data_IF_805338359052
#
_entry.id   IF_805338359052
#
_cell.length_a   1.000
_cell.length_b   1.000
_cell.length_c   1.000
_cell.angle_alpha   90.00
_cell.angle_beta   90.00
_cell.angle_gamma   90.00
#
_symmetry.space_group_name_H-M   'P 1'
#
loop_
_entity.id
_entity.type
_entity.pdbx_description
1 polymer ?
#
# COMPACT_ATOMS: atom_id res chain seq x y z
N UNK A 1 -18.57 8.89 -10.20
CA UNK A 1 -17.41 7.84 -10.59
C UNK A 1 -16.43 8.14 -11.26
N UNK A 2 -16.13 9.30 -12.00
CA UNK A 2 -15.02 10.24 -12.58
C UNK A 2 -14.28 10.26 -11.04
N UNK A 3 -14.53 11.22 -9.85
CA UNK A 3 -13.71 10.94 -8.72
C UNK A 3 -13.11 9.96 -7.56
N UNK A 4 -13.79 8.90 -7.89
CA UNK A 4 -13.51 7.68 -7.68
C UNK A 4 -12.32 7.05 -8.09
N UNK A 5 -12.29 6.89 -9.79
CA UNK A 5 -11.60 6.52 -10.57
C UNK A 5 -10.01 7.64 -10.66
N UNK A 6 -10.48 8.66 -10.53
CA UNK A 6 -9.35 9.07 -9.96
C UNK A 6 -8.23 9.02 -9.16
N UNK A 7 -8.93 9.03 -7.92
CA UNK A 7 -8.24 8.35 -6.70
C UNK A 7 -7.66 7.46 -6.89
N UNK A 8 -8.45 5.85 -7.26
CA UNK A 8 -7.92 4.87 -7.98
C UNK A 8 -6.60 4.59 -8.75
N UNK A 9 -7.07 5.88 -9.80
CA UNK A 9 -5.27 6.03 -11.13
C UNK A 9 -4.56 6.53 -9.60
N UNK A 10 -4.18 7.28 -8.97
CA UNK A 10 -3.51 7.49 -8.09
C UNK A 10 -2.79 6.53 -7.16
N UNK A 11 -3.75 5.88 -6.36
CA UNK A 11 -3.33 4.27 -5.89
C UNK A 11 -2.49 3.81 -6.26
N UNK A 12 -2.94 3.10 -7.64
CA UNK A 12 -2.66 2.38 -8.86
C UNK A 12 -1.03 3.06 -9.11
N UNK A 13 -0.76 4.56 -9.52
CA UNK A 13 0.58 5.26 -9.93
C UNK A 13 1.67 5.03 -8.80
N UNK A 14 1.18 5.21 -7.56
CA UNK A 14 1.67 5.78 -6.63
C UNK A 14 2.23 3.77 -6.11
N UNK A 15 1.88 2.99 -6.26
CA UNK A 15 1.94 1.44 -6.36
C UNK A 15 3.03 1.19 -7.06
N UNK A 16 2.65 1.03 -8.37
CA UNK A 16 3.74 0.88 -9.38
C UNK A 16 5.15 1.60 -9.23
N UNK A 17 4.81 2.59 -8.59
CA UNK A 17 5.87 4.05 -8.66
C UNK A 17 7.12 3.55 -7.93
N UNK A 18 6.14 3.45 -6.79
CA UNK A 18 7.49 2.49 -5.93
C UNK A 18 8.06 1.62 -5.92
N UNK A 19 7.10 0.65 -6.64
CA UNK A 19 7.74 -0.83 -7.00
C UNK A 19 8.28 -0.77 -7.66
N UNK A 20 8.07 -0.47 -9.12
CA UNK A 20 8.75 -0.85 -10.32
C UNK A 20 9.97 0.07 -10.41
N UNK A 21 10.26 1.59 -9.97
CA UNK A 21 10.94 2.39 -9.84
C UNK A 21 11.94 2.82 -8.56
N UNK A 22 11.07 3.26 -7.44
CA UNK A 22 12.18 3.70 -5.76
C UNK A 22 12.56 2.30 -5.68
N UNK A 23 12.38 1.16 -5.52
CA UNK A 23 12.33 -0.10 -5.10
C UNK A 23 13.60 -0.50 -5.77
N UNK A 24 13.66 -0.86 -7.21
CA UNK A 24 15.09 -0.98 -7.99
C UNK A 24 15.87 0.12 -8.08
N UNK A 25 16.03 0.99 -8.15
CA UNK A 25 16.70 2.29 -8.15
C UNK A 25 17.32 2.08 -6.08
N UNK A 26 16.51 1.87 -5.57
CA UNK A 26 17.67 1.75 -3.84
C UNK A 26 18.01 0.57 -4.09
N UNK A 27 17.78 -0.54 -4.42
CA UNK A 27 18.57 -1.55 -4.36
C UNK A 27 19.74 -1.69 -5.26
N UNK A 28 19.95 -0.83 -6.23
CA UNK A 28 20.84 -1.08 -7.39
C UNK A 28 22.08 0.12 -6.97
N UNK A 29 21.73 1.26 -6.45
CA UNK A 29 22.33 2.26 -5.96
C UNK A 29 22.91 2.05 -4.71
N UNK A 30 22.37 1.61 -3.49
CA UNK A 30 22.94 1.94 -1.93
C UNK A 30 23.50 0.18 -1.86
N UNK A 31 24.38 0.06 -1.23
CA UNK A 31 25.25 -0.68 0.04
C UNK A 31 23.80 -1.13 0.50
N UNK A 32 23.87 -2.66 1.60
CA UNK A 32 23.26 -2.98 2.21
C UNK A 32 22.61 -2.47 3.32
N UNK A 33 23.96 -1.47 4.01
CA UNK A 33 23.49 -0.61 5.04
C UNK A 33 22.54 0.40 4.82
N UNK A 34 22.50 1.08 3.53
CA UNK A 34 22.37 2.32 3.35
C UNK A 34 20.78 2.30 2.94
N UNK A 35 20.70 1.13 2.10
CA UNK A 35 19.55 0.70 2.17
C UNK A 35 18.92 0.03 2.91
N UNK A 36 18.78 -0.65 4.11
CA UNK A 36 18.37 -1.17 5.02
C UNK A 36 17.54 0.56 5.90
N UNK A 37 18.59 1.72 5.81
CA UNK A 37 17.84 2.98 6.54
C UNK A 37 17.11 3.64 5.90
N UNK A 38 17.17 3.79 4.29
CA UNK A 38 16.38 3.71 3.27
C UNK A 38 14.60 3.45 3.70
N UNK A 39 15.09 2.41 3.33
CA UNK A 39 13.81 1.05 3.66
C UNK A 39 13.09 1.55 4.54
N UNK A 40 13.46 1.35 5.93
CA UNK A 40 13.08 1.66 7.51
C UNK A 40 12.14 3.26 7.00
N UNK A 41 12.84 3.87 6.80
CA UNK A 41 12.22 5.50 6.79
C UNK A 41 11.34 5.96 5.45
N UNK A 42 10.98 4.96 4.47
CA UNK A 42 10.56 4.98 3.51
C UNK A 42 9.05 4.24 3.31
N UNK A 43 9.26 3.13 3.81
CA UNK A 43 8.10 2.24 4.01
C UNK A 43 7.07 2.64 4.97
N UNK A 44 7.01 3.40 6.06
CA UNK A 44 6.08 4.11 6.52
C UNK A 44 5.48 5.32 6.06
N UNK A 45 5.82 5.62 5.68
CA UNK A 45 5.89 7.13 4.35
C UNK A 45 4.83 6.32 3.31
N UNK A 46 4.87 5.83 2.70
CA UNK A 46 4.69 4.43 1.70
C UNK A 46 2.97 4.18 2.05
N UNK A 47 2.87 3.84 3.18
CA UNK A 47 1.66 2.97 3.33
C UNK A 47 0.71 4.04 4.65
N UNK A 48 1.40 5.57 4.93
CA UNK A 48 0.19 6.32 5.63
C UNK A 48 -0.14 6.79 4.31
N UNK A 49 0.72 7.16 3.29
CA UNK A 49 0.22 7.86 2.20
C UNK A 49 -0.86 6.75 1.34
N UNK A 50 -1.01 5.49 1.14
CA UNK A 50 -1.92 4.92 0.54
C UNK A 50 -3.42 4.67 1.23
N UNK A 51 -3.29 4.57 2.86
CA UNK A 51 -4.10 5.18 3.89
C UNK A 51 -4.82 6.42 4.05
N UNK A 52 -4.22 7.58 3.77
CA UNK A 52 -4.46 8.86 3.54
C UNK A 52 -5.15 8.49 2.09
N UNK A 53 -4.95 8.41 1.08
CA UNK A 53 -5.34 8.14 -0.07
C UNK A 53 -6.80 7.18 0.14
N UNK A 54 -6.75 6.04 0.74
CA UNK A 54 -8.26 5.31 0.74
C UNK A 54 -8.80 6.19 1.75
N UNK A 55 -8.79 7.00 2.77
CA UNK A 55 -9.57 7.41 3.38
C UNK A 55 -10.31 8.48 2.86
N UNK A 56 -9.76 9.04 2.09
CA UNK A 56 -10.04 9.71 0.79
C UNK A 56 -11.04 9.61 -0.24
N UNK A 57 -10.90 8.25 -0.65
CA UNK A 57 -11.24 7.45 -1.16
C UNK A 57 -12.94 7.40 -0.82
N UNK A 58 -12.72 6.29 0.73
CA UNK A 58 -13.75 6.43 1.55
C UNK A 58 -14.88 7.20 1.64
N UNK A 59 -14.50 8.53 2.03
CA UNK A 59 -14.98 9.50 2.38
C UNK A 59 -16.11 10.20 1.17
N UNK A 60 -15.00 10.28 -0.50
CA UNK A 60 -15.95 10.57 -1.57
C UNK A 60 -16.88 10.01 -1.84
N UNK A 61 -16.92 7.97 -1.72
CA UNK A 61 -17.57 7.18 -1.91
C UNK A 61 -18.74 7.49 -1.04
N UNK A 62 -18.73 7.85 -0.02
CA UNK A 62 -19.60 7.72 1.36
C UNK A 62 -20.66 9.16 0.75
N UNK A 63 -19.57 9.95 0.35
CA UNK A 63 -20.42 11.41 -0.39
C UNK A 63 -21.55 11.05 -2.06
N UNK A 64 -20.39 10.23 -2.75
CA UNK A 64 -21.30 10.50 -4.16
C UNK A 64 -22.21 9.35 -4.10
N UNK A 65 -22.01 8.27 -3.45
CA UNK A 65 -23.32 7.27 -3.30
C UNK A 65 -23.43 6.84 -1.68
N UNK A 66 -24.36 7.15 -1.31
CA UNK A 66 -24.62 7.00 0.56
C UNK A 66 -24.84 5.81 0.68
N UNK A 67 -24.52 5.52 1.91
CA UNK A 67 -25.18 4.19 2.28
C UNK A 67 -24.06 2.76 1.74
N UNK A 68 -23.97 1.52 2.58
CA UNK A 68 -23.50 0.44 2.38
C UNK A 68 -22.86 -0.22 0.79
N UNK A 69 -22.68 0.23 0.18
CA UNK A 69 -22.44 -0.17 -1.67
C UNK A 69 -21.16 -0.83 -1.86
N UNK A 70 -20.60 -1.23 -3.07
CA UNK A 70 -19.54 -1.85 -3.82
C UNK A 70 -18.68 -0.45 -3.16
N UNK A 71 -18.76 0.88 -3.36
CA UNK A 71 -17.48 1.63 -3.66
C UNK A 71 -16.99 1.92 -1.81
N UNK A 72 -18.50 2.25 -1.07
CA UNK A 72 -18.03 2.32 0.13
C UNK A 72 -17.19 1.29 1.06
N UNK A 73 -17.31 -0.45 0.49
CA UNK A 73 -16.37 -1.25 1.00
C UNK A 73 -15.25 -1.58 0.29
N UNK A 74 -15.17 -0.93 -0.96
CA UNK A 74 -13.91 -0.36 -1.83
C UNK A 74 -12.94 0.03 -1.05
N UNK A 75 -13.93 1.67 -0.68
CA UNK A 75 -12.76 2.57 0.49
C UNK A 75 -12.55 2.18 2.11
N UNK A 76 -13.17 1.49 2.68
CA UNK A 76 -13.16 0.26 3.82
C UNK A 76 -11.51 -0.25 3.54
N UNK A 77 -11.53 -1.36 2.28
CA UNK A 77 -10.55 -2.04 2.21
C UNK A 77 -9.33 -1.38 1.74
N UNK A 78 -9.22 0.00 0.98
CA UNK A 78 -8.35 1.15 0.67
C UNK A 78 -7.47 1.65 1.31
N UNK A 79 -8.58 1.78 3.01
CA UNK A 79 -7.94 2.58 4.41
C UNK A 79 -7.58 1.04 4.67
N UNK A 80 -7.95 0.27 5.17
CA UNK A 80 -7.57 -1.00 6.24
C UNK A 80 -6.30 -1.86 5.88
N UNK A 81 -6.29 -2.10 4.52
CA UNK A 81 -5.20 -2.61 3.99
C UNK A 81 -3.82 -1.73 4.72
N UNK A 82 -3.87 -0.48 3.76
CA UNK A 82 -2.12 0.03 4.14
C UNK A 82 -2.45 -0.12 5.84
N UNK A 83 -3.19 0.33 6.45
CA UNK A 83 -2.66 0.56 8.17
C UNK A 83 -2.60 -0.99 8.56
N UNK A 84 -2.70 -2.06 7.98
CA UNK A 84 -2.82 -3.25 8.57
C UNK A 84 -1.35 -3.24 7.96
N UNK A 85 -0.87 -3.32 7.03
CA UNK A 85 0.72 -3.25 6.08
C UNK A 85 1.21 -2.52 7.18
N UNK A 86 1.22 -0.82 7.25
CA UNK A 86 1.97 -0.13 8.30
C UNK A 86 2.09 -0.78 9.69
N UNK A 87 0.91 -1.14 10.84
CA UNK A 87 1.50 -2.24 11.47
C UNK A 87 2.56 -3.28 11.45
N UNK A 88 2.49 -4.02 10.59
CA UNK A 88 3.55 -4.94 10.27
C UNK A 88 5.02 -4.42 10.08
N UNK A 89 4.93 -3.25 9.94
CA UNK A 89 6.37 -2.74 9.73
C UNK A 89 7.37 -3.11 11.20
N UNK A 90 7.21 -2.87 12.07
CA UNK A 90 8.01 -3.13 13.12
C UNK A 90 8.04 -4.37 13.64
N UNK A 91 7.46 -5.45 13.60
CA UNK A 91 7.28 -6.64 13.78
C UNK A 91 8.23 -7.31 12.25
N UNK A 92 8.41 -6.60 11.39
CA UNK A 92 9.16 -7.24 10.36
C UNK A 92 10.31 -7.15 10.44
N UNK A 93 10.77 -5.62 10.58
CA UNK A 93 12.08 -4.82 10.91
C UNK A 93 13.08 -5.56 12.00
N UNK A 94 11.87 -5.81 13.77
CA UNK A 94 13.12 -7.10 14.36
C UNK A 94 12.82 -8.63 14.12
N UNK A 95 12.03 -8.97 13.44
CA UNK A 95 12.29 -10.16 13.05
C UNK A 95 13.60 -10.13 11.66
N UNK A 96 13.82 -9.35 10.73
CA UNK A 96 15.23 -9.35 9.82
C UNK A 96 15.78 -8.90 11.01
N UNK A 97 16.12 -8.15 11.79
CA UNK A 97 17.21 -7.61 12.69
C UNK A 97 17.74 -8.96 13.68
N UNK A 98 16.73 -9.62 13.89
CA UNK A 98 17.31 -10.80 14.63
C UNK A 98 17.57 -12.35 13.51
N UNK A 99 17.68 -11.56 12.83
CA UNK A 99 18.00 -13.31 11.46
C UNK A 99 17.15 -14.26 11.95
N UNK A 100 15.49 -14.04 12.37
CA UNK A 100 14.64 -14.90 11.68
C UNK A 100 13.57 -14.66 10.87
N UNK A 101 14.11 -15.59 9.66
CA UNK A 101 14.15 -15.80 8.13
C UNK A 101 12.94 -16.01 7.56
N UNK A 102 12.43 -16.93 8.74
CA UNK A 102 11.13 -17.61 8.01
C UNK A 102 9.78 -16.65 8.54
N UNK A 103 9.75 -16.12 9.72
CA UNK A 103 8.68 -14.98 10.33
C UNK A 103 9.47 -13.68 9.75
N UNK A 104 10.28 -13.19 8.38
CA UNK A 104 11.02 -11.90 8.16
C UNK A 104 9.85 -12.49 6.89
N UNK A 105 10.03 -13.57 6.23
CA UNK A 105 9.44 -13.76 4.53
C UNK A 105 7.70 -13.97 5.08
N UNK A 106 7.22 -14.60 6.04
CA UNK A 106 6.11 -14.53 6.31
C UNK A 106 5.19 -12.97 6.19
N UNK A 107 5.64 -12.38 7.37
CA UNK A 107 5.26 -10.80 7.43
C UNK A 107 5.59 -9.72 6.29
N UNK A 108 6.48 -10.14 5.86
CA UNK A 108 6.84 -9.76 4.31
C UNK A 108 5.72 -9.75 3.41
N UNK A 109 5.74 -11.29 3.07
CA UNK A 109 4.95 -11.48 2.28
C UNK A 109 3.38 -11.26 2.31
N UNK A 110 2.81 -11.13 3.84
CA UNK A 110 1.60 -10.62 4.06
C UNK A 110 1.40 -9.17 3.54
N UNK A 111 2.66 -8.23 3.84
CA UNK A 111 2.38 -6.76 3.37
C UNK A 111 2.18 -6.75 2.21
N UNK A 112 2.91 -7.42 1.24
CA UNK A 112 3.03 -7.70 -0.29
C UNK A 112 1.91 -8.21 -0.88
N UNK A 113 1.40 -8.63 -0.19
CA UNK A 113 -0.36 -9.35 -0.84
C UNK A 113 -1.06 -8.27 -0.60
N UNK A 114 -1.36 -7.65 0.77
CA UNK A 114 -2.38 -6.31 1.36
C UNK A 114 -2.18 -5.65 -0.10
N UNK A 115 -0.58 -5.17 -0.45
CA UNK A 115 -0.47 -4.52 -1.31
C UNK A 115 -0.85 -4.47 -3.09
N UNK A 116 -1.00 -5.74 -3.00
CA UNK A 116 -1.52 -6.79 -4.28
C UNK A 116 -2.53 -6.51 -4.61
N UNK A 117 -2.91 -6.63 -3.62
CA UNK A 117 -5.22 -7.01 -3.17
C UNK A 117 -5.43 -5.44 -3.63
N UNK A 118 -5.11 -4.44 -3.24
CA UNK A 118 -4.92 -2.77 -3.10
C UNK A 118 -5.12 -2.52 -4.51
N UNK A 119 -3.41 -3.12 -4.97
CA UNK A 119 -3.99 -2.81 -7.03
C UNK A 119 -4.24 -3.35 -7.45
N UNK A 120 -4.36 -4.60 -7.03
CA UNK A 120 -5.94 -5.36 -8.29
C UNK A 120 -7.12 -4.56 -8.19
N UNK A 121 -7.60 -4.56 -6.79
CA UNK A 121 -8.87 -3.89 -6.55
C UNK A 121 -9.49 -2.32 -7.25
N UNK A 122 -7.92 -1.76 -7.30
CA UNK A 122 -7.89 -0.12 -7.87
C UNK A 122 -7.65 -0.11 -9.14
N UNK A 123 -7.42 -1.50 -10.03
CA UNK A 123 -6.67 -1.47 -11.10
C UNK A 123 -7.94 -1.51 -12.19
N UNK A 124 -8.93 -2.93 -11.40
CA UNK A 124 -10.61 -3.20 -12.13
C UNK A 124 -11.10 -1.67 -11.81
N UNK A 125 -11.38 -0.86 -11.15
CA UNK A 125 -12.25 0.03 -10.89
C UNK A 125 -11.77 0.84 -12.64
N UNK A 126 -10.57 0.92 -12.90
CA UNK A 126 -10.28 2.09 -13.67
C UNK A 126 -10.67 0.77 -14.98
N UNK A 127 -10.46 -0.50 -15.17
CA UNK A 127 -10.88 -1.07 -16.59
C UNK A 127 -12.53 -0.72 -16.82
N UNK A 128 -13.39 -0.66 -15.15
CA UNK A 128 -14.92 -0.73 -15.71
C UNK A 128 -15.05 0.72 -16.54
N UNK A 129 -14.56 1.26 -16.63
CA UNK A 129 -14.89 2.77 -17.53
C UNK A 129 -14.42 3.09 -18.69
#
# INVERSE_FOLDING_TARGET
MQYLSLISGVIVGVILFHTIYVTRTVFHQLDEGNTKIFLRAIFPKFFLLLNFLGLAFLLTAGYVNPGVNGAFILGCSNTALPALAYFLIPSTNKAKDMGMESRFKLLHSVSVILTLVLLISNALVLSIL
#
